data_IF_748882024721
#
_entry.id   IF_748882024721
#
_cell.length_a   1.000
_cell.length_b   1.000
_cell.length_c   1.000
_cell.angle_alpha   90.00
_cell.angle_beta   90.00
_cell.angle_gamma   90.00
#
_symmetry.space_group_name_H-M   'P 1'
#
loop_
_entity.id
_entity.type
_entity.pdbx_description
1 polymer ?
#
# COMPACT_ATOMS: atom_id res chain seq x y z
N UNK A 1 -22.84 -39.35 -36.69
CA UNK A 1 -23.28 -38.38 -35.49
C UNK A 1 -23.00 -38.42 -34.13
N UNK A 2 -21.93 -39.54 -33.22
CA UNK A 2 -21.37 -39.31 -32.43
C UNK A 2 -19.94 -38.73 -32.60
N UNK A 3 -19.25 -38.46 -33.92
CA UNK A 3 -17.86 -37.80 -33.78
C UNK A 3 -17.89 -36.15 -33.91
N UNK A 4 -19.41 -35.91 -34.18
CA UNK A 4 -19.87 -34.27 -34.21
C UNK A 4 -19.75 -33.63 -33.05
N UNK A 5 -20.31 -34.35 -31.98
CA UNK A 5 -19.97 -34.07 -30.33
C UNK A 5 -19.24 -33.93 -29.96
N UNK A 6 -17.93 -34.96 -30.18
CA UNK A 6 -16.61 -35.01 -29.27
C UNK A 6 -15.55 -33.64 -30.10
N UNK A 7 -15.52 -33.21 -30.93
CA UNK A 7 -15.05 -32.14 -31.73
C UNK A 7 -15.67 -30.69 -30.91
N UNK A 8 -16.85 -30.70 -31.09
CA UNK A 8 -17.25 -29.62 -30.04
C UNK A 8 -17.22 -29.42 -28.89
N UNK A 9 -16.92 -30.16 -27.97
CA UNK A 9 -16.74 -30.63 -26.57
C UNK A 9 -15.32 -30.21 -26.23
N UNK A 10 -13.87 -30.76 -26.93
CA UNK A 10 -12.97 -30.74 -27.33
C UNK A 10 -12.71 -28.97 -27.51
N UNK A 11 -13.26 -28.50 -28.79
CA UNK A 11 -13.20 -27.10 -28.62
C UNK A 11 -13.70 -26.10 -27.93
N UNK A 12 -14.69 -26.49 -27.05
CA UNK A 12 -15.30 -25.75 -25.87
C UNK A 12 -14.30 -25.76 -24.68
N UNK A 13 -14.08 -27.03 -24.18
CA UNK A 13 -12.92 -27.39 -23.57
C UNK A 13 -11.76 -26.61 -23.16
N UNK A 14 -11.29 -26.39 -24.76
CA UNK A 14 -9.92 -25.47 -25.10
C UNK A 14 -10.32 -23.85 -25.11
N UNK A 15 -11.14 -23.39 -25.28
CA UNK A 15 -12.05 -22.34 -25.33
C UNK A 15 -12.03 -21.79 -23.61
N UNK A 16 -12.52 -22.76 -23.36
CA UNK A 16 -12.76 -22.25 -21.46
C UNK A 16 -11.20 -22.89 -20.94
N UNK A 17 -10.32 -23.57 -21.31
CA UNK A 17 -9.21 -23.84 -20.44
C UNK A 17 -8.16 -22.26 -20.92
N UNK A 18 -8.52 -21.68 -21.99
CA UNK A 18 -7.73 -20.73 -22.59
C UNK A 18 -8.69 -19.65 -21.79
N UNK A 19 -9.38 -19.41 -21.56
CA UNK A 19 -10.40 -18.10 -20.92
C UNK A 19 -10.05 -17.85 -19.77
N UNK A 20 -9.82 -19.70 -18.48
CA UNK A 20 -9.64 -20.03 -17.90
C UNK A 20 -7.68 -19.39 -17.41
N UNK A 21 -6.94 -19.96 -18.32
CA UNK A 21 -5.79 -19.71 -18.28
C UNK A 21 -5.22 -17.98 -18.07
N UNK A 22 -6.20 -17.32 -18.63
CA UNK A 22 -6.08 -15.92 -19.14
C UNK A 22 -6.70 -14.67 -17.96
N UNK A 23 -7.46 -15.72 -17.30
CA UNK A 23 -7.94 -14.71 -16.03
C UNK A 23 -7.14 -15.06 -15.21
N UNK A 24 -6.77 -16.77 -14.70
CA UNK A 24 -5.64 -16.90 -13.89
C UNK A 24 -4.78 -16.40 -13.68
N UNK A 25 -3.64 -15.98 -15.25
CA UNK A 25 -2.81 -15.38 -15.69
C UNK A 25 -2.74 -13.72 -15.02
N UNK A 26 -4.32 -12.99 -15.73
CA UNK A 26 -4.40 -11.44 -15.12
C UNK A 26 -4.92 -11.55 -13.62
N UNK A 27 -5.18 -12.51 -12.73
CA UNK A 27 -5.37 -12.82 -11.42
C UNK A 27 -3.96 -12.84 -10.73
N UNK A 28 -3.33 -13.55 -11.12
CA UNK A 28 -1.96 -14.07 -10.63
C UNK A 28 -1.04 -12.49 -10.81
N UNK A 29 -1.33 -11.70 -11.40
CA UNK A 29 -0.24 -10.63 -11.61
C UNK A 29 -0.90 -9.92 -10.53
N UNK A 30 -2.27 -9.14 -10.44
CA UNK A 30 -2.55 -8.72 -8.99
C UNK A 30 -2.29 -8.88 -7.60
N UNK A 31 -2.30 -10.02 -7.83
CA UNK A 31 -1.95 -11.29 -6.42
C UNK A 31 -0.37 -11.27 -6.01
N UNK A 32 0.39 -11.16 -7.14
CA UNK A 32 1.86 -11.40 -6.61
C UNK A 32 2.56 -10.12 -5.53
N UNK A 33 1.98 -9.16 -6.06
CA UNK A 33 2.65 -8.23 -5.02
C UNK A 33 1.52 -8.12 -3.72
N UNK A 34 0.48 -8.61 -3.71
CA UNK A 34 -0.11 -8.49 -2.06
C UNK A 34 0.43 -9.80 -1.45
N UNK A 35 0.86 -10.94 -2.16
CA UNK A 35 1.47 -12.04 -1.41
C UNK A 35 2.90 -11.36 -1.07
N UNK A 36 3.34 -10.51 -1.99
CA UNK A 36 5.00 -10.67 -1.58
C UNK A 36 4.87 -9.57 0.08
N UNK A 37 3.84 -8.75 -0.34
CA UNK A 37 3.74 -8.01 0.60
C UNK A 37 3.18 -8.79 2.21
N UNK A 38 2.67 -9.62 2.77
CA UNK A 38 1.78 -10.75 2.98
C UNK A 38 3.01 -11.25 4.05
N UNK A 39 4.19 -11.72 2.89
CA UNK A 39 5.43 -12.56 3.62
C UNK A 39 6.13 -11.92 3.90
N UNK A 40 6.58 -10.66 3.38
CA UNK A 40 7.61 -9.57 4.16
C UNK A 40 7.21 -9.40 5.59
N UNK A 41 5.94 -9.09 5.68
CA UNK A 41 5.41 -8.22 6.52
C UNK A 41 5.31 -9.35 7.65
N UNK A 42 5.15 -10.48 7.51
CA UNK A 42 5.40 -12.25 8.68
C UNK A 42 6.72 -12.12 8.68
N UNK A 43 7.77 -11.68 8.05
CA UNK A 43 9.34 -11.82 8.21
C UNK A 43 9.90 -11.37 9.15
N UNK A 44 9.15 -9.91 8.73
CA UNK A 44 9.71 -8.71 9.54
C UNK A 44 8.93 -8.91 10.79
N UNK A 45 7.90 -9.24 11.17
CA UNK A 45 6.79 -9.27 12.48
C UNK A 45 7.86 -10.63 13.26
N UNK A 46 7.85 -11.53 12.51
CA UNK A 46 8.50 -12.96 13.10
C UNK A 46 9.91 -12.58 13.60
N UNK A 47 11.24 -11.68 12.84
CA UNK A 47 12.59 -11.86 13.04
C UNK A 47 12.68 -10.64 13.85
N UNK A 48 12.02 -9.48 13.71
CA UNK A 48 12.19 -8.32 14.64
C UNK A 48 11.73 -8.56 16.05
N UNK A 49 10.51 -9.24 16.16
CA UNK A 49 9.58 -9.11 17.44
C UNK A 49 9.20 -10.35 17.73
N UNK A 50 9.51 -10.90 17.30
CA UNK A 50 8.88 -12.60 18.12
C UNK A 50 8.07 -12.51 18.14
N UNK A 51 6.80 -12.18 17.17
CA UNK A 51 5.41 -12.19 17.08
C UNK A 51 5.12 -11.14 18.68
N UNK A 52 5.50 -10.46 19.35
CA UNK A 52 5.11 -9.87 20.42
C UNK A 52 4.81 -8.18 20.23
N UNK A 53 3.68 -7.52 20.43
CA UNK A 53 3.47 -6.52 20.80
C UNK A 53 4.20 -5.50 21.12
N UNK A 54 5.03 -4.50 21.18
CA UNK A 54 6.25 -3.99 21.66
C UNK A 54 6.14 -2.58 21.81
N UNK A 55 5.58 -1.52 21.31
CA UNK A 55 5.03 -0.36 21.41
C UNK A 55 3.50 -0.07 21.81
N UNK A 56 3.83 1.13 22.87
CA UNK A 56 2.11 1.55 23.31
C UNK A 56 2.37 2.71 22.98
N UNK A 57 1.08 3.09 21.48
CA UNK A 57 1.40 3.93 20.85
C UNK A 57 0.21 5.14 21.44
N UNK A 58 -1.34 3.97 21.58
CA UNK A 58 -2.39 4.31 22.08
C UNK A 58 -2.57 5.36 23.47
N UNK A 59 -3.43 6.11 23.70
CA UNK A 59 -3.49 7.06 24.76
C UNK A 59 -4.17 6.40 26.18
N UNK A 60 -4.93 5.31 25.95
CA UNK A 60 -6.03 4.52 26.90
C UNK A 60 -4.67 3.21 26.59
N UNK A 61 -4.35 2.89 27.74
CA UNK A 61 -3.52 1.75 27.87
C UNK A 61 -3.59 1.38 29.72
N UNK A 62 -3.67 -0.09 29.41
CA UNK A 62 -3.72 -0.92 30.84
C UNK A 62 -3.17 -0.39 32.20
N UNK A 63 -1.82 0.11 31.43
CA UNK A 63 -0.89 0.35 32.66
C UNK A 63 -0.82 2.20 33.12
N UNK A 64 -0.96 2.82 31.91
CA UNK A 64 -1.09 4.07 32.36
C UNK A 64 -2.43 4.70 32.82
N UNK A 65 -3.82 4.77 31.51
CA UNK A 65 -5.15 5.32 31.69
C UNK A 65 -5.87 4.41 31.13
N UNK A 66 -7.18 4.02 32.25
CA UNK A 66 -7.59 3.22 31.89
C UNK A 66 -9.61 3.93 32.24
N UNK A 67 -10.25 3.42 31.22
CA UNK A 67 -11.42 3.96 31.09
C UNK A 67 -12.12 2.86 32.31
N UNK A 68 -11.88 1.91 32.46
CA UNK A 68 -12.07 0.97 33.59
C UNK A 68 -12.39 -0.69 33.51
N UNK A 69 -12.21 -0.96 32.18
CA UNK A 69 -12.29 -2.54 31.43
C UNK A 69 -11.49 -2.34 30.13
N UNK A 70 -10.75 -3.44 29.80
CA UNK A 70 -9.62 -3.38 28.51
C UNK A 70 -10.83 -3.35 26.79
N UNK A 71 -11.88 -3.67 27.67
CA UNK A 71 -12.90 -3.32 26.50
C UNK A 71 -12.70 -2.07 26.18
N UNK A 72 -13.31 -1.50 26.84
CA UNK A 72 -13.56 0.45 26.83
C UNK A 72 -12.23 0.96 26.35
N UNK A 73 -11.19 0.40 26.86
CA UNK A 73 -9.91 1.05 26.59
C UNK A 73 -9.61 0.85 24.84
N UNK A 74 -9.96 -0.21 24.56
CA UNK A 74 -9.54 -0.99 22.99
C UNK A 74 -10.60 0.16 22.03
N UNK A 75 -11.63 -0.15 22.44
CA UNK A 75 -12.81 0.90 21.97
C UNK A 75 -12.70 2.25 21.87
N UNK A 76 -12.28 2.71 23.10
CA UNK A 76 -12.04 4.37 22.64
C UNK A 76 -11.10 4.84 21.69
N UNK A 77 -9.87 3.71 22.00
CA UNK A 77 -8.26 4.06 20.80
C UNK A 77 -8.77 3.88 20.01
N UNK A 78 -9.65 2.60 19.43
CA UNK A 78 -9.79 2.48 18.01
C UNK A 78 -10.69 4.03 17.43
N UNK A 79 -11.89 4.28 18.01
CA UNK A 79 -12.42 5.42 17.73
C UNK A 79 -11.67 6.31 17.76
N UNK A 80 -10.09 6.69 18.49
CA UNK A 80 -9.51 7.99 18.38
C UNK A 80 -8.78 7.63 16.99
N UNK A 81 -8.22 6.68 16.20
CA UNK A 81 -7.49 6.05 15.39
C UNK A 81 -8.32 6.32 13.81
N UNK A 82 -9.64 5.54 14.20
CA UNK A 82 -10.53 6.15 12.84
C UNK A 82 -10.56 7.61 12.74
N UNK A 83 -11.33 8.65 13.99
CA UNK A 83 -11.21 9.80 13.80
C UNK A 83 -10.07 10.33 12.71
N UNK A 84 -8.97 10.29 13.24
CA UNK A 84 -7.42 10.55 12.56
C UNK A 84 -7.47 9.74 11.18
N UNK A 85 -7.94 8.92 10.99
CA UNK A 85 -7.67 8.01 9.40
C UNK A 85 -8.41 9.00 8.86
N UNK A 86 -9.68 8.93 9.15
CA UNK A 86 -11.53 10.36 8.54
C UNK A 86 -10.72 11.33 8.16
N UNK A 87 -9.97 12.66 9.09
CA UNK A 87 -9.59 13.56 8.97
C UNK A 87 -8.77 13.66 7.67
N UNK A 88 -8.16 12.63 8.06
CA UNK A 88 -6.73 12.64 6.71
C UNK A 88 -7.05 11.82 5.73
N UNK A 89 -8.13 10.98 5.42
CA UNK A 89 -8.76 10.99 4.16
C UNK A 89 -9.60 11.68 3.68
N UNK A 90 -10.09 12.49 4.50
CA UNK A 90 -10.69 13.75 3.97
C UNK A 90 -10.36 14.77 3.55
N UNK A 91 -9.20 15.27 4.27
CA UNK A 91 -8.31 16.33 4.00
C UNK A 91 -7.10 15.86 2.42
N UNK A 92 -7.20 14.81 2.17
CA UNK A 92 -6.13 14.32 0.74
C UNK A 92 -7.38 14.42 0.05
N UNK A 93 -8.37 14.10 -0.22
CA UNK A 93 -9.60 14.09 -1.33
C UNK A 93 -10.06 15.58 -1.03
N UNK A 94 -10.07 16.40 -0.38
CA UNK A 94 -10.33 17.68 -0.59
C UNK A 94 -9.45 18.34 -1.30
N UNK A 95 -7.82 18.25 -0.88
CA UNK A 95 -6.91 18.35 -1.84
C UNK A 95 -6.40 18.10 -3.64
N UNK A 96 -7.22 16.64 -3.59
CA UNK A 96 -7.24 16.10 -4.61
C UNK A 96 -8.16 16.84 -5.85
N UNK A 97 -9.57 17.38 -4.97
CA UNK A 97 -10.67 17.86 -5.80
C UNK A 97 -10.88 19.81 -5.57
N UNK A 98 -9.57 19.85 -5.40
CA UNK A 98 -9.09 21.39 -5.56
C UNK A 98 -8.34 21.84 -6.23
N UNK A 99 -8.05 20.27 -7.80
CA UNK A 99 -6.90 20.76 -8.87
C UNK A 99 -5.37 20.85 -8.68
N UNK A 100 -4.91 20.78 -7.30
CA UNK A 100 -3.55 20.69 -7.14
C UNK A 100 -2.73 19.12 -7.41
N UNK A 101 -2.50 18.93 -8.42
CA UNK A 101 -1.91 17.04 -8.72
C UNK A 101 -0.53 17.48 -8.18
N UNK A 102 0.33 18.37 -8.48
CA UNK A 102 1.33 18.56 -8.34
C UNK A 102 1.74 18.51 -6.67
N UNK A 103 0.64 18.97 -6.29
CA UNK A 103 1.13 19.24 -4.58
C UNK A 103 0.53 17.66 -4.05
N UNK A 104 -0.32 16.92 -4.64
CA UNK A 104 -0.67 15.33 -3.99
C UNK A 104 0.04 14.55 -4.63
N UNK A 105 0.67 14.95 -5.79
CA UNK A 105 1.88 13.79 -6.18
C UNK A 105 3.12 14.06 -5.10
N UNK A 106 3.79 15.18 -5.40
CA UNK A 106 4.63 15.63 -3.76
C UNK A 106 4.59 15.24 -2.44
N UNK A 107 3.11 15.70 -2.00
CA UNK A 107 2.76 14.97 -0.76
C UNK A 107 3.02 13.26 -0.66
N UNK A 108 2.38 12.95 -1.37
CA UNK A 108 2.50 11.00 -0.89
C UNK A 108 3.82 10.35 -1.79
N UNK A 109 4.89 11.69 -2.60
CA UNK A 109 6.11 10.70 -2.55
C UNK A 109 6.83 10.49 -1.08
N UNK A 110 6.69 12.33 -0.69
CA UNK A 110 7.24 12.95 0.58
C UNK A 110 6.77 11.84 1.94
N UNK A 111 5.57 11.67 2.09
CA UNK A 111 4.84 9.99 3.02
C UNK A 111 6.00 9.46 2.29
N UNK A 112 5.81 8.46 1.28
CA UNK A 112 6.50 7.54 1.23
C UNK A 112 8.14 7.26 1.75
N UNK A 113 9.04 8.14 1.87
CA UNK A 113 10.23 8.39 1.76
C UNK A 113 10.18 8.81 3.14
N UNK A 114 9.11 9.43 3.65
CA UNK A 114 9.41 9.57 4.99
C UNK A 114 9.60 8.36 6.30
N UNK A 115 8.32 7.83 5.55
CA UNK A 115 8.24 5.93 5.55
C UNK A 115 9.06 5.12 5.81
N UNK A 116 9.60 5.23 4.31
CA UNK A 116 11.19 4.37 4.40
C UNK A 116 12.38 4.75 5.48
N UNK A 117 12.03 6.15 6.07
CA UNK A 117 13.26 6.88 6.69
C UNK A 117 12.66 5.94 8.44
N UNK A 118 11.67 6.51 8.52
CA UNK A 118 10.94 6.40 10.22
C UNK A 118 11.08 5.03 10.27
N UNK A 119 9.84 4.50 9.67
CA UNK A 119 9.45 2.96 10.74
C UNK A 119 10.17 1.96 9.94
N UNK A 120 10.48 1.51 8.42
CA UNK A 120 11.64 0.54 8.35
C UNK A 120 13.13 1.35 8.75
N UNK A 121 13.26 2.75 9.04
CA UNK A 121 14.68 2.52 10.34
C UNK A 121 14.67 2.36 11.38
N UNK A 122 13.03 2.26 12.40
CA UNK A 122 13.00 1.22 13.17
C UNK A 122 13.01 0.19 13.17
N UNK A 123 12.51 -0.72 12.37
CA UNK A 123 12.64 -1.78 11.94
C UNK A 123 14.13 -2.42 12.05
N UNK A 124 14.84 -1.85 11.65
CA UNK A 124 16.08 -1.83 11.58
C UNK A 124 17.11 -1.80 12.67
N UNK A 125 17.08 -0.53 13.38
CA UNK A 125 17.51 -0.07 14.73
C UNK A 125 17.05 -1.53 15.65
N UNK A 126 15.53 -2.32 15.78
CA UNK A 126 15.24 -2.92 16.22
C UNK A 126 15.88 -4.45 16.11
N UNK A 127 16.00 -4.52 14.65
CA UNK A 127 16.65 -5.61 14.47
C UNK A 127 18.21 -5.82 14.72
N UNK A 128 19.10 -4.49 14.57
CA UNK A 128 20.65 -4.09 15.11
C UNK A 128 20.62 -4.72 16.55
N UNK A 129 20.10 -3.61 17.20
CA UNK A 129 19.72 -4.47 18.96
C UNK A 129 19.52 -5.84 19.10
N UNK A 130 19.30 -6.98 18.72
CA UNK A 130 19.49 -8.09 18.55
C UNK A 130 20.81 -8.83 18.52
N UNK A 131 21.95 -7.93 17.72
CA UNK A 131 23.27 -8.62 17.54
C UNK A 131 23.91 -7.97 18.64
N UNK A 132 25.42 -9.26 19.21
CA UNK A 132 25.60 -9.34 20.51
C UNK A 132 26.76 -8.54 20.18
N UNK A 133 26.84 -7.44 19.72
CA UNK A 133 27.94 -6.11 19.43
C UNK A 133 27.34 -5.51 20.63
N UNK A 134 28.61 -4.52 20.33
CA UNK A 134 28.56 -2.74 21.52
C UNK A 134 27.53 -2.14 21.10
N UNK A 135 26.63 -1.19 21.96
CA UNK A 135 25.72 -0.16 21.69
C UNK A 135 25.71 0.52 20.50
N UNK A 136 27.53 1.90 20.63
CA UNK A 136 27.28 2.16 19.26
C UNK A 136 27.77 1.33 17.81
N UNK A 137 27.88 0.14 18.21
CA UNK A 137 28.21 -0.70 16.97
C UNK A 137 26.58 -1.21 16.22
N UNK A 138 25.94 -1.30 17.55
CA UNK A 138 24.62 -1.79 16.71
C UNK A 138 23.43 -0.34 16.52
N UNK A 139 23.72 0.98 16.92
CA UNK A 139 23.39 2.22 16.23
C UNK A 139 23.64 2.47 15.01
N UNK A 140 25.22 2.19 15.13
CA UNK A 140 25.73 2.48 13.83
C UNK A 140 25.44 1.68 12.18
N UNK A 141 25.17 0.38 12.84
CA UNK A 141 24.49 -0.41 11.87
C UNK A 141 23.11 -0.60 11.27
N UNK A 142 22.35 -0.30 11.94
CA UNK A 142 21.35 0.27 12.47
C UNK A 142 20.85 1.75 11.61
N UNK A 143 21.30 2.81 11.90
CA UNK A 143 21.93 3.56 11.49
C UNK A 143 21.91 3.48 9.80
N UNK A 144 23.39 3.11 9.42
CA UNK A 144 23.76 2.74 8.42
C UNK A 144 22.88 2.04 7.11
N UNK A 145 22.23 0.83 7.14
CA UNK A 145 20.83 0.03 6.93
C UNK A 145 19.81 0.90 6.42
N UNK A 146 19.48 2.14 7.66
CA UNK A 146 18.63 2.56 7.26
C UNK A 146 18.83 4.00 5.80
N UNK A 147 19.78 4.42 6.66
CA UNK A 147 20.88 5.37 5.47
C UNK A 147 20.64 5.11 4.21
N UNK A 148 21.21 3.44 4.11
CA UNK A 148 21.35 3.11 2.45
C UNK A 148 20.05 2.26 2.00
N UNK A 149 18.76 2.23 2.84
CA UNK A 149 17.46 2.16 2.42
C UNK A 149 16.78 3.26 2.13
N UNK A 150 16.68 4.41 2.64
CA UNK A 150 15.95 5.14 3.04
C UNK A 150 16.71 6.48 1.52
N UNK A 151 18.14 6.43 1.67
CA UNK A 151 18.53 6.65 0.55
C UNK A 151 17.76 5.85 -0.88
N UNK A 152 18.21 4.98 -1.08
CA UNK A 152 17.32 3.94 -2.16
C UNK A 152 15.68 4.55 -2.42
N UNK A 153 14.88 4.82 -1.17
CA UNK A 153 14.33 5.23 -1.62
C UNK A 153 13.76 6.55 -2.31
N UNK A 154 14.66 7.61 -2.00
CA UNK A 154 14.68 9.13 -2.25
C UNK A 154 15.44 8.79 -3.68
N UNK A 155 16.25 7.63 -4.36
CA UNK A 155 16.25 7.89 -5.46
C UNK A 155 15.64 7.21 -6.19
N UNK A 156 14.37 6.31 -5.55
CA UNK A 156 13.20 5.92 -6.69
C UNK A 156 12.37 6.27 -6.48
N UNK A 157 12.00 7.48 -5.98
CA UNK A 157 10.77 8.68 -6.22
C UNK A 157 11.55 10.09 -6.53
N UNK A 158 12.71 10.34 -6.23
CA UNK A 158 13.10 11.57 -7.24
C UNK A 158 14.24 11.06 -8.91
N UNK A 159 14.36 9.85 -9.12
CA UNK A 159 15.09 10.16 -10.07
C UNK A 159 14.29 9.22 -11.18
N UNK A 160 13.69 10.00 -12.30
CA UNK A 160 12.67 9.60 -13.37
C UNK A 160 13.54 8.82 -14.61
N UNK A 161 14.65 8.27 -14.36
CA UNK A 161 15.70 7.50 -14.89
C UNK A 161 15.20 5.74 -14.62
N UNK A 162 14.64 5.81 -13.17
CA UNK A 162 14.90 4.55 -12.49
C UNK A 162 13.34 3.42 -13.37
N UNK A 163 13.34 2.20 -13.71
CA UNK A 163 12.70 1.29 -13.65
C UNK A 163 12.08 1.44 -13.24
N UNK A 164 10.23 1.10 -13.87
CA UNK A 164 9.02 0.78 -12.91
C UNK A 164 8.89 0.36 -12.27
N UNK A 165 10.08 -1.32 -12.27
CA UNK A 165 9.73 -1.97 -10.85
C UNK A 165 10.10 -1.65 -9.80
N UNK A 166 11.38 -1.05 -9.66
CA UNK A 166 12.13 -0.67 -8.66
C UNK A 166 10.90 0.28 -7.44
N UNK A 167 10.06 1.28 -8.15
CA UNK A 167 9.61 2.54 -7.66
C UNK A 167 8.43 1.09 -6.92
N UNK A 168 7.90 0.03 -7.51
CA UNK A 168 6.84 -0.55 -6.85
C UNK A 168 7.47 -1.77 -5.17
N UNK A 169 8.60 -2.10 -5.88
CA UNK A 169 9.36 -2.73 -4.69
C UNK A 169 9.32 -1.95 -3.41
N UNK A 170 10.36 -0.15 -3.63
CA UNK A 170 9.65 -0.01 -2.27
C UNK A 170 8.45 0.71 -1.51
N UNK A 171 7.15 0.60 -2.78
CA UNK A 171 5.99 0.39 -2.17
C UNK A 171 5.46 -0.63 -1.52
N UNK A 172 6.18 -1.96 -1.95
CA UNK A 172 5.41 -3.43 -1.22
C UNK A 172 6.43 -2.96 0.12
N UNK A 173 7.38 -2.68 -0.25
CA UNK A 173 8.49 -2.54 1.29
C UNK A 173 7.47 -1.46 1.97
N UNK A 174 7.33 -0.45 1.85
CA UNK A 174 6.86 0.61 2.81
C UNK A 174 5.63 -0.30 3.34
N UNK A 175 4.87 -0.68 2.50
CA UNK A 175 3.40 -1.52 3.15
C UNK A 175 3.57 -2.50 4.02
N UNK A 176 4.52 -3.12 3.72
CA UNK A 176 5.16 -4.64 4.40
C UNK A 176 5.53 -3.73 5.93
N UNK A 177 6.16 -2.63 5.92
CA UNK A 177 6.24 -1.58 7.15
C UNK A 177 5.77 -1.11 7.94
N UNK A 178 4.50 -0.72 7.43
CA UNK A 178 3.78 0.04 7.89
C UNK A 178 2.94 -1.04 8.41
N UNK A 179 2.84 -2.24 7.90
CA UNK A 179 1.88 -3.53 8.51
C UNK A 179 2.32 -4.07 9.80
N UNK A 180 3.89 -4.59 9.89
CA UNK A 180 4.48 -4.67 10.90
C UNK A 180 4.49 -3.62 11.78
N UNK A 181 4.98 -2.12 11.35
CA UNK A 181 4.47 -1.76 12.55
C UNK A 181 3.04 -1.50 13.38
N UNK A 182 1.99 -1.03 12.36
CA UNK A 182 0.48 -1.63 13.23
C UNK A 182 0.64 -2.96 13.96
N UNK A 183 1.29 -3.93 13.79
CA UNK A 183 1.05 -5.27 14.15
C UNK A 183 1.91 -5.08 15.30
N UNK A 184 2.84 -4.21 15.47
CA UNK A 184 3.63 -4.31 16.94
C UNK A 184 3.27 -3.11 18.19
N UNK A 185 2.51 -2.55 17.67
CA UNK A 185 1.51 -0.59 18.02
C UNK A 185 0.34 -0.98 18.81
N UNK A 186 -0.65 -2.17 18.16
CA UNK A 186 -2.17 -2.28 18.42
C UNK A 186 -2.39 -3.40 19.28
N UNK A 187 -2.78 -3.40 20.86
CA UNK A 187 -3.03 -4.36 21.09
C UNK A 187 -4.12 -4.73 21.26
N UNK A 188 -4.21 -6.55 21.55
CA UNK A 188 -5.02 -7.00 21.05
C UNK A 188 -6.74 -6.73 20.92
N UNK A 189 -6.98 -6.17 22.06
CA UNK A 189 -8.56 -6.09 21.73
C UNK A 189 -8.59 -4.39 20.65
N UNK A 190 -8.43 -3.14 20.75
CA UNK A 190 -7.97 -2.18 19.55
C UNK A 190 -7.97 -3.10 18.54
N UNK A 191 -7.05 -3.58 17.97
CA UNK A 191 -6.92 -4.42 16.86
C UNK A 191 -8.67 -4.96 16.04
N UNK A 192 -9.23 -5.36 16.49
CA UNK A 192 -10.50 -6.25 16.31
C UNK A 192 -11.78 -4.98 15.85
N UNK A 193 -11.54 -4.15 16.93
CA UNK A 193 -12.37 -2.66 16.81
C UNK A 193 -11.97 -1.96 15.74
N UNK A 194 -10.30 -1.81 15.23
CA UNK A 194 -10.20 -0.65 14.77
C UNK A 194 -10.45 -1.68 13.53
N UNK A 195 -10.16 -2.92 13.09
CA UNK A 195 -10.64 -3.30 11.63
C UNK A 195 -12.21 -3.49 11.29
N UNK A 196 -13.04 -3.84 12.72
CA UNK A 196 -14.05 -3.37 12.34
C UNK A 196 -15.01 -2.21 11.97
N UNK A 197 -14.12 -0.97 12.38
CA UNK A 197 -14.54 0.41 12.36
C UNK A 197 -14.12 1.07 10.62
N UNK A 198 -12.51 0.31 10.21
CA UNK A 198 -12.38 1.02 9.08
C UNK A 198 -12.96 -0.01 7.88
N UNK A 199 -13.70 -1.40 8.19
CA UNK A 199 -14.88 -1.93 7.05
C UNK A 199 -16.12 -1.15 7.24
N UNK A 200 -16.35 -0.31 8.47
CA UNK A 200 -17.90 0.04 8.23
C UNK A 200 -17.52 1.56 7.68
N UNK A 201 -16.58 2.48 7.73
CA UNK A 201 -15.97 3.10 7.30
C UNK A 201 -15.88 3.12 5.88
N UNK A 202 -15.48 2.49 5.29
CA UNK A 202 -15.08 1.72 3.86
C UNK A 202 -16.52 1.77 3.52
N UNK A 203 -17.14 0.88 3.57
CA UNK A 203 -18.53 1.15 3.28
C UNK A 203 -19.40 2.63 3.48
N UNK A 204 -19.62 2.77 4.54
CA UNK A 204 -20.13 4.37 5.00
C UNK A 204 -19.36 5.51 3.59
N UNK A 205 -18.08 5.66 3.44
CA UNK A 205 -17.49 6.46 2.47
C UNK A 205 -18.25 5.84 0.84
N UNK A 206 -18.23 4.88 0.67
CA UNK A 206 -18.95 4.08 -0.83
C UNK A 206 -20.72 4.23 -0.80
N UNK A 207 -20.81 4.08 0.47
CA UNK A 207 -22.40 4.52 -0.07
C UNK A 207 -23.01 5.78 -0.01
N UNK A 208 -22.23 6.81 0.25
CA UNK A 208 -22.52 8.29 0.66
C UNK A 208 -22.92 8.63 -0.33
N UNK A 209 -24.37 8.89 -0.67
CA UNK A 209 -25.03 9.22 -2.25
C UNK A 209 -25.01 10.68 -2.40
N UNK A 210 -24.44 11.31 -1.78
CA UNK A 210 -24.12 12.86 -1.60
C UNK A 210 -22.12 13.27 -1.85
N UNK A 211 -21.61 12.20 -1.97
CA UNK A 211 -20.31 11.89 -2.26
C UNK A 211 -19.73 12.86 -2.93
N UNK A 212 -18.72 14.06 -2.49
CA UNK A 212 -17.50 14.16 -3.17
C UNK A 212 -16.76 12.57 -3.68
N UNK A 213 -16.85 11.15 -3.47
CA UNK A 213 -16.58 10.69 -4.12
C UNK A 213 -17.01 10.07 -5.31
N UNK A 214 -17.73 10.54 -5.98
CA UNK A 214 -18.43 10.50 -7.43
C UNK A 214 -18.04 12.01 -8.33
N UNK A 215 -17.61 12.83 -7.36
CA UNK A 215 -16.53 14.26 -8.51
C UNK A 215 -15.72 13.50 -8.20
N UNK A 216 -14.98 12.62 -7.15
CA UNK A 216 -13.58 12.36 -7.37
C UNK A 216 -13.50 11.44 -8.57
N UNK A 217 -14.66 10.19 -8.43
CA UNK A 217 -14.76 9.18 -9.55
C UNK A 217 -14.51 9.79 -10.94
N UNK A 218 -15.31 10.59 -11.19
CA UNK A 218 -15.63 11.50 -12.47
C UNK A 218 -14.60 12.37 -13.18
N UNK A 219 -13.71 13.40 -11.88
CA UNK A 219 -12.19 13.61 -12.02
C UNK A 219 -10.82 12.67 -11.74
N UNK A 220 -11.00 11.78 -11.20
CA UNK A 220 -9.75 10.97 -11.18
C UNK A 220 -10.50 9.50 -12.36
N UNK A 221 -10.84 9.51 -13.20
CA UNK A 221 -10.48 8.62 -14.49
C UNK A 221 -9.44 9.19 -15.18
N UNK A 222 -9.01 10.02 -15.39
CA UNK A 222 -7.65 10.49 -15.83
C UNK A 222 -6.47 10.87 -14.47
N UNK A 223 -7.64 11.77 -13.06
CA UNK A 223 -5.98 11.91 -12.55
C UNK A 223 -5.69 11.04 -11.43
N UNK A 224 -6.80 9.83 -12.01
CA UNK A 224 -6.77 8.73 -10.52
C UNK A 224 -5.81 7.78 -11.17
N UNK A 225 -5.77 8.04 -12.59
CA UNK A 225 -5.09 6.72 -13.42
C UNK A 225 -3.77 6.94 -13.23
N UNK A 226 -3.35 8.30 -13.34
CA UNK A 226 -1.67 8.89 -12.32
C UNK A 226 -1.40 8.47 -11.45
N UNK A 227 -2.62 8.40 -10.59
CA UNK A 227 -2.20 8.46 -8.56
C UNK A 227 -2.29 6.68 -8.39
N UNK A 228 -3.02 6.72 -9.24
CA UNK A 228 -3.68 4.72 -8.65
C UNK A 228 -2.65 3.99 -9.79
N UNK A 229 -1.58 4.66 -10.74
CA UNK A 229 -0.38 4.07 -11.43
C UNK A 229 0.51 4.61 -10.78
N UNK A 230 0.39 5.20 -9.56
CA UNK A 230 2.08 5.88 -8.69
C UNK A 230 2.00 5.03 -7.78
N UNK A 231 0.81 4.55 -6.83
CA UNK A 231 0.31 3.87 -5.66
C UNK A 231 0.04 2.37 -6.28
N UNK A 232 -0.46 2.11 -6.99
CA UNK A 232 -0.86 0.68 -7.75
C UNK A 232 0.08 0.14 -8.21
N UNK A 233 0.80 -1.54 -7.84
CA UNK A 233 1.52 -2.04 -9.00
C UNK A 233 1.25 -1.87 -10.21
N UNK A 234 1.83 -1.34 -11.14
CA UNK A 234 1.36 -1.50 -12.44
C UNK A 234 2.01 -2.97 -12.97
N UNK A 235 0.79 -3.63 -13.38
CA UNK A 235 0.92 -4.82 -13.88
C UNK A 235 1.88 -3.93 -15.42
N UNK A 236 2.81 -4.92 -15.49
CA UNK A 236 3.95 -4.51 -16.55
C UNK A 236 3.23 -4.84 -18.40
N UNK A 237 1.69 -4.53 -18.21
CA UNK A 237 0.99 -4.24 -19.52
C UNK A 237 1.30 -2.96 -19.96
N UNK A 238 1.06 -2.52 -19.34
CA UNK A 238 1.14 -0.57 -19.46
C UNK A 238 2.51 0.40 -19.99
N UNK A 239 3.75 -0.44 -20.27
CA UNK A 239 4.27 0.12 -20.98
C UNK A 239 4.25 -0.14 -22.19
N UNK A 240 3.06 -0.91 -23.14
CA UNK A 240 3.07 -1.13 -24.53
C UNK A 240 2.09 0.04 -25.09
N UNK A 241 1.20 0.60 -24.29
CA UNK A 241 0.41 1.46 -25.06
C UNK A 241 0.19 2.79 -25.05
N UNK A 242 0.87 3.68 -23.90
CA UNK A 242 1.61 5.28 -24.40
C UNK A 242 2.24 5.15 -24.82
N UNK A 243 3.62 4.65 -25.29
CA UNK A 243 4.73 5.08 -26.22
C UNK A 243 4.20 5.05 -28.21
N UNK A 244 2.77 4.61 -27.92
CA UNK A 244 2.42 4.57 -29.37
C UNK A 244 1.22 6.13 -29.98
N UNK A 245 1.33 6.70 -28.52
CA UNK A 245 0.12 8.09 -29.27
C UNK A 245 0.68 9.44 -29.46
N UNK A 246 2.15 9.06 -29.64
CA UNK A 246 3.38 10.78 -29.57
C UNK A 246 3.96 10.68 -30.83
N UNK A 247 3.69 10.00 -31.78
CA UNK A 247 4.43 9.95 -33.22
C UNK A 247 3.53 10.21 -34.23
N UNK A 248 2.05 10.22 -34.08
CA UNK A 248 1.32 10.34 -35.59
C UNK A 248 0.85 11.61 -35.25
N UNK A 249 1.39 12.61 -34.92
CA UNK A 249 0.01 14.49 -35.24
C UNK A 249 1.15 15.31 -35.69
N UNK A 250 1.93 15.00 -36.75
CA UNK A 250 2.70 16.28 -37.89
C UNK A 250 2.99 15.54 -39.04
N UNK A 251 1.99 15.28 -40.08
CA UNK A 251 2.79 15.52 -41.36
C UNK A 251 1.25 14.97 -42.44
N UNK A 252 0.18 15.87 -42.04
CA UNK A 252 -0.78 15.66 -43.43
C UNK A 252 -1.70 16.69 -43.57
N UNK A 253 -1.40 17.81 -44.02
CA UNK A 253 -2.21 19.01 -44.20
C UNK A 253 -0.98 20.01 -45.41
N UNK A 254 -1.43 20.10 -46.32
CA UNK A 254 -2.02 20.03 -47.16
C UNK A 254 -1.82 20.32 -48.79
N UNK A 255 -2.38 20.56 -50.35
CA UNK A 255 -1.69 20.83 -51.35
C UNK A 255 -1.08 22.43 -51.81
#
# INVERSE_FOLDING_TARGET
LVMCGRCTLSEYSGAFMTEFRRNFNETKSILRPVFLCIILTQIGWMSVYDCKTTKNIFFFDSENNTLGSSFADGMANAAGAMAVIAVVSILMITLAVFHFKKLVEAWLSISCIVVSFVIAGTLFQDGAAKLPVDEPVQLAIGGSMTAAYGGGAVLAFFSKHLPSWYHQLYVITNCASIATFYLTCLPGHTTWFLLGAIVLWDIFAVLAPIGPLKMALERSQDYGADILRFMMFTTAESEGESSSSEEESSDDDEE
#
